data_IF_931023539810
#
_entry.id   IF_931023539810
#
_cell.length_a   1.000
_cell.length_b   1.000
_cell.length_c   1.000
_cell.angle_alpha   90.00
_cell.angle_beta   90.00
_cell.angle_gamma   90.00
#
_symmetry.space_group_name_H-M   'P 1'
#
loop_
_entity.id
_entity.type
_entity.pdbx_description
1 polymer ?
2 polymer ?
3 non-polymer ?
4 non-polymer ?
5 non-polymer ?
6 water ?
#
# COMPACT_ATOMS: atom_id res chain seq x y z
N UNK A 4 -20.21 -26.90 -11.69
CA UNK A 4 -19.42 -25.73 -11.16
C UNK A 4 -18.38 -25.32 -12.20
N UNK A 5 -18.14 -24.02 -12.35
CA UNK A 5 -17.39 -23.43 -13.44
C UNK A 5 -16.48 -22.39 -12.76
N UNK A 6 -15.39 -22.03 -13.39
CA UNK A 6 -14.53 -21.01 -12.81
C UNK A 6 -15.24 -19.69 -12.66
N UNK A 7 -16.04 -19.29 -13.61
CA UNK A 7 -16.72 -18.05 -13.55
C UNK A 7 -17.73 -18.03 -12.34
N UNK A 8 -18.45 -19.12 -12.09
CA UNK A 8 -19.34 -19.17 -10.94
C UNK A 8 -18.57 -19.09 -9.58
N UNK A 9 -17.41 -19.76 -9.49
CA UNK A 9 -16.64 -19.72 -8.28
C UNK A 9 -16.13 -18.31 -8.05
N UNK A 10 -15.57 -17.64 -9.10
CA UNK A 10 -14.97 -16.30 -8.98
C UNK A 10 -16.10 -15.30 -8.62
N UNK A 11 -17.26 -15.38 -9.33
CA UNK A 11 -18.26 -14.33 -9.01
C UNK A 11 -18.83 -14.52 -7.59
N UNK A 12 -19.01 -15.77 -7.12
CA UNK A 12 -19.49 -15.97 -5.75
C UNK A 12 -18.42 -15.53 -4.73
N UNK A 13 -17.12 -15.80 -5.08
CA UNK A 13 -16.12 -15.34 -4.16
C UNK A 13 -16.01 -13.82 -4.08
N UNK A 14 -16.20 -13.12 -5.20
CA UNK A 14 -16.15 -11.65 -5.13
C UNK A 14 -17.39 -11.09 -4.40
N UNK A 15 -18.53 -11.79 -4.52
CA UNK A 15 -19.69 -11.40 -3.69
C UNK A 15 -19.42 -11.64 -2.22
N UNK A 16 -18.82 -12.79 -1.89
CA UNK A 16 -18.47 -13.06 -0.51
C UNK A 16 -17.46 -12.06 0.03
N UNK A 17 -16.45 -11.69 -0.78
CA UNK A 17 -15.49 -10.64 -0.39
C UNK A 17 -16.18 -9.37 -0.04
N UNK A 18 -17.14 -8.90 -0.86
CA UNK A 18 -17.89 -7.67 -0.51
C UNK A 18 -18.74 -7.84 0.77
N UNK A 19 -19.23 -9.03 1.04
CA UNK A 19 -19.99 -9.31 2.30
C UNK A 19 -19.17 -9.32 3.52
N UNK A 20 -18.01 -9.94 3.49
CA UNK A 20 -17.32 -10.25 4.76
C UNK A 20 -15.89 -9.73 4.81
N UNK A 21 -15.36 -9.17 3.73
CA UNK A 21 -13.97 -8.73 3.71
C UNK A 21 -12.92 -9.84 3.54
N UNK A 22 -11.66 -9.50 3.43
CA UNK A 22 -10.70 -10.49 3.03
C UNK A 22 -10.47 -11.55 4.09
N UNK A 23 -10.49 -11.15 5.32
CA UNK A 23 -10.23 -12.21 6.37
C UNK A 23 -11.36 -13.19 6.50
N UNK A 24 -12.57 -12.79 6.13
CA UNK A 24 -13.78 -13.67 6.14
C UNK A 24 -13.75 -14.65 5.01
N UNK A 25 -13.03 -14.33 3.94
CA UNK A 25 -13.04 -15.12 2.70
C UNK A 25 -12.12 -16.35 2.90
N UNK A 26 -12.73 -17.49 3.07
CA UNK A 26 -11.92 -18.72 3.25
C UNK A 26 -12.51 -19.72 2.27
N UNK A 27 -11.70 -20.70 1.87
CA UNK A 27 -12.24 -21.68 0.92
C UNK A 27 -13.41 -22.44 1.61
N UNK A 28 -13.29 -22.73 2.91
CA UNK A 28 -14.40 -23.36 3.66
C UNK A 28 -15.73 -22.55 3.57
N UNK A 29 -15.67 -21.24 3.74
CA UNK A 29 -16.91 -20.45 3.65
C UNK A 29 -17.39 -20.29 2.21
N UNK A 30 -16.49 -20.30 1.23
CA UNK A 30 -16.91 -20.18 -0.16
C UNK A 30 -17.63 -21.50 -0.58
N UNK A 31 -17.09 -22.65 -0.16
CA UNK A 31 -17.75 -23.93 -0.51
C UNK A 31 -19.13 -23.93 0.09
N UNK A 32 -19.22 -23.51 1.37
CA UNK A 32 -20.54 -23.36 2.00
C UNK A 32 -21.46 -22.47 1.14
N UNK A 33 -20.99 -21.28 0.77
CA UNK A 33 -21.76 -20.37 -0.11
C UNK A 33 -22.19 -20.93 -1.43
N UNK A 34 -21.33 -21.73 -2.03
CA UNK A 34 -21.65 -22.31 -3.28
C UNK A 34 -22.56 -23.52 -3.10
N UNK A 35 -22.64 -24.08 -1.89
CA UNK A 35 -23.48 -25.26 -1.69
C UNK A 35 -22.79 -26.53 -2.13
N UNK A 36 -21.47 -26.61 -1.96
CA UNK A 36 -20.74 -27.74 -2.45
C UNK A 36 -19.83 -28.18 -1.33
N UNK A 37 -19.41 -29.43 -1.39
CA UNK A 37 -18.55 -29.88 -0.35
C UNK A 37 -17.18 -29.44 -0.74
N UNK A 38 -16.37 -29.33 0.29
CA UNK A 38 -15.04 -28.79 0.13
C UNK A 38 -14.19 -29.49 -0.97
N UNK A 39 -14.24 -30.84 -1.07
CA UNK A 39 -13.51 -31.41 -2.20
C UNK A 39 -13.96 -31.04 -3.64
N UNK A 40 -15.24 -30.73 -3.88
CA UNK A 40 -15.70 -30.22 -5.18
C UNK A 40 -15.11 -28.85 -5.48
N UNK A 41 -15.07 -28.01 -4.45
CA UNK A 41 -14.42 -26.71 -4.66
C UNK A 41 -12.94 -26.83 -4.86
N UNK A 42 -12.26 -27.75 -4.13
CA UNK A 42 -10.79 -27.89 -4.18
C UNK A 42 -10.38 -28.16 -5.62
N UNK A 43 -11.20 -28.87 -6.37
CA UNK A 43 -10.84 -29.12 -7.76
C UNK A 43 -10.69 -27.84 -8.55
N UNK A 44 -11.48 -26.83 -8.19
CA UNK A 44 -11.35 -25.54 -8.90
C UNK A 44 -10.39 -24.56 -8.23
N UNK A 45 -10.29 -24.60 -6.89
CA UNK A 45 -9.46 -23.69 -6.10
C UNK A 45 -8.77 -24.46 -4.97
N UNK A 46 -7.45 -24.55 -5.04
CA UNK A 46 -6.72 -25.46 -4.10
C UNK A 46 -6.58 -24.90 -2.66
N UNK A 47 -6.57 -23.58 -2.51
CA UNK A 47 -6.24 -22.96 -1.25
C UNK A 47 -6.53 -21.49 -1.36
N UNK A 48 -6.43 -20.78 -0.25
CA UNK A 48 -6.81 -19.34 -0.28
C UNK A 48 -5.79 -18.55 -1.13
N UNK A 49 -4.54 -18.93 -1.22
CA UNK A 49 -3.60 -18.20 -2.05
C UNK A 49 -4.05 -18.35 -3.47
N UNK A 50 -4.48 -19.51 -3.94
CA UNK A 50 -4.91 -19.64 -5.32
C UNK A 50 -6.20 -18.83 -5.53
N UNK A 51 -7.05 -18.77 -4.55
CA UNK A 51 -8.31 -18.02 -4.75
C UNK A 51 -7.96 -16.51 -4.83
N UNK A 52 -7.10 -15.99 -3.97
CA UNK A 52 -6.80 -14.54 -4.06
C UNK A 52 -6.10 -14.24 -5.35
N UNK A 53 -5.15 -15.07 -5.81
CA UNK A 53 -4.48 -14.83 -7.11
C UNK A 53 -5.57 -14.78 -8.20
N UNK A 54 -6.60 -15.67 -8.18
CA UNK A 54 -7.59 -15.67 -9.24
C UNK A 54 -8.52 -14.45 -9.13
N UNK A 55 -8.82 -13.99 -7.92
CA UNK A 55 -9.69 -12.81 -7.79
C UNK A 55 -8.94 -11.58 -8.28
N UNK A 56 -7.65 -11.44 -7.94
CA UNK A 56 -6.87 -10.32 -8.43
C UNK A 56 -6.87 -10.29 -9.95
N UNK A 57 -6.60 -11.43 -10.62
CA UNK A 57 -6.55 -11.44 -12.08
C UNK A 57 -7.97 -11.12 -12.61
N UNK A 58 -9.05 -11.64 -12.00
CA UNK A 58 -10.39 -11.26 -12.48
C UNK A 58 -10.64 -9.77 -12.38
N UNK A 59 -10.20 -9.14 -11.30
CA UNK A 59 -10.37 -7.71 -11.22
C UNK A 59 -9.48 -6.99 -12.30
N UNK A 60 -8.29 -7.47 -12.61
CA UNK A 60 -7.51 -6.86 -13.73
C UNK A 60 -8.22 -7.07 -15.04
N UNK A 61 -8.80 -8.26 -15.24
CA UNK A 61 -9.48 -8.55 -16.56
C UNK A 61 -10.66 -7.67 -16.74
N UNK A 62 -11.32 -7.24 -15.66
CA UNK A 62 -12.49 -6.35 -15.76
C UNK A 62 -12.18 -4.90 -15.84
N UNK A 63 -11.08 -4.46 -15.16
CA UNK A 63 -10.92 -3.00 -14.94
C UNK A 63 -9.61 -2.50 -15.39
N UNK A 64 -8.61 -3.36 -15.63
CA UNK A 64 -7.25 -2.82 -15.96
C UNK A 64 -7.10 -2.62 -17.45
N UNK A 65 -7.75 -1.57 -17.87
CA UNK A 65 -7.93 -1.26 -19.33
C UNK A 65 -6.59 -0.87 -19.91
N UNK A 66 -5.61 -0.44 -19.14
CA UNK A 66 -4.29 -0.01 -19.69
C UNK A 66 -3.22 -0.90 -19.17
N UNK A 67 -3.50 -2.19 -18.95
CA UNK A 67 -2.48 -3.20 -18.65
C UNK A 67 -1.38 -3.14 -19.75
N UNK A 68 -1.84 -3.08 -20.99
CA UNK A 68 -0.91 -2.92 -22.14
C UNK A 68 -0.85 -1.53 -22.66
N UNK A 69 0.35 -1.12 -23.16
CA UNK A 69 0.50 0.09 -23.88
C UNK A 69 -0.34 0.06 -25.22
N UNK A 70 -0.93 1.18 -25.52
CA UNK A 70 -1.63 1.27 -26.86
C UNK A 70 -0.64 1.61 -27.98
N UNK A 71 -0.89 1.17 -29.21
CA UNK A 71 0.13 1.39 -30.23
C UNK A 71 0.13 2.89 -30.46
N UNK A 72 1.31 3.49 -30.64
CA UNK A 72 1.36 4.94 -30.81
C UNK A 72 1.37 5.78 -29.53
N UNK A 73 1.09 5.19 -28.36
CA UNK A 73 0.96 5.95 -27.10
C UNK A 73 2.36 6.38 -26.61
N UNK A 74 2.53 7.56 -25.99
CA UNK A 74 3.84 7.89 -25.40
C UNK A 74 4.06 7.08 -24.12
N UNK A 75 5.30 6.91 -23.74
CA UNK A 75 5.60 6.13 -22.56
C UNK A 75 4.99 6.81 -21.37
N UNK A 76 4.98 8.12 -21.32
CA UNK A 76 4.35 8.86 -20.19
C UNK A 76 2.90 8.57 -20.13
N UNK A 77 2.20 8.56 -21.26
CA UNK A 77 0.76 8.33 -21.22
C UNK A 77 0.46 6.89 -20.81
N UNK A 78 1.26 5.95 -21.29
CA UNK A 78 1.10 4.57 -20.87
C UNK A 78 1.24 4.41 -19.36
N UNK A 79 2.33 4.91 -18.77
CA UNK A 79 2.51 4.70 -17.36
C UNK A 79 1.43 5.40 -16.60
N UNK A 80 1.00 6.60 -16.97
CA UNK A 80 -0.10 7.28 -16.28
C UNK A 80 -1.39 6.53 -16.43
N UNK A 81 -1.72 6.05 -17.61
CA UNK A 81 -3.00 5.37 -17.78
C UNK A 81 -2.93 4.00 -17.11
N UNK A 82 -1.80 3.30 -17.11
CA UNK A 82 -1.68 2.05 -16.44
C UNK A 82 -1.92 2.20 -14.93
N UNK A 83 -1.38 3.17 -14.27
CA UNK A 83 -1.62 3.30 -12.86
C UNK A 83 -3.04 3.67 -12.62
N UNK A 84 -3.65 4.54 -13.44
CA UNK A 84 -5.05 4.93 -13.24
C UNK A 84 -5.95 3.67 -13.35
N UNK A 85 -5.80 2.81 -14.38
CA UNK A 85 -6.67 1.64 -14.47
C UNK A 85 -6.38 0.63 -13.40
N UNK A 86 -5.12 0.49 -13.01
CA UNK A 86 -4.84 -0.47 -11.94
C UNK A 86 -5.49 0.02 -10.63
N UNK A 87 -5.50 1.34 -10.38
CA UNK A 87 -6.22 1.86 -9.27
C UNK A 87 -7.71 1.49 -9.31
N UNK A 88 -8.32 1.61 -10.51
CA UNK A 88 -9.72 1.22 -10.56
C UNK A 88 -9.92 -0.25 -10.29
N UNK A 89 -9.02 -1.14 -10.70
CA UNK A 89 -9.15 -2.58 -10.38
C UNK A 89 -9.09 -2.75 -8.86
N UNK A 90 -8.13 -2.06 -8.19
CA UNK A 90 -8.02 -2.27 -6.72
C UNK A 90 -9.27 -1.72 -6.00
N UNK A 91 -9.83 -0.62 -6.50
CA UNK A 91 -11.02 -0.04 -5.87
C UNK A 91 -12.30 -0.82 -6.14
N UNK A 92 -12.25 -1.81 -7.04
CA UNK A 92 -13.54 -2.39 -7.42
C UNK A 92 -14.27 -3.21 -6.42
N UNK A 93 -13.57 -3.71 -5.39
CA UNK A 93 -14.19 -4.57 -4.37
C UNK A 93 -13.65 -4.16 -2.98
N UNK A 94 -14.47 -4.56 -2.00
CA UNK A 94 -14.05 -4.41 -0.58
C UNK A 94 -12.71 -5.09 -0.41
N UNK A 95 -11.82 -4.37 0.32
CA UNK A 95 -10.45 -4.88 0.55
C UNK A 95 -9.74 -5.28 -0.73
N UNK A 96 -10.07 -4.57 -1.84
CA UNK A 96 -9.47 -4.97 -3.09
C UNK A 96 -7.99 -4.90 -3.14
N UNK A 97 -7.42 -3.82 -2.58
CA UNK A 97 -5.97 -3.74 -2.62
C UNK A 97 -5.29 -4.83 -1.79
N UNK A 98 -5.91 -5.17 -0.66
CA UNK A 98 -5.34 -6.29 0.12
C UNK A 98 -5.43 -7.61 -0.66
N UNK A 99 -6.47 -7.79 -1.46
CA UNK A 99 -6.59 -9.04 -2.28
C UNK A 99 -5.47 -9.11 -3.34
N UNK A 100 -5.11 -7.95 -3.93
CA UNK A 100 -4.09 -7.98 -4.94
C UNK A 100 -2.72 -8.01 -4.33
N UNK A 101 -2.55 -7.65 -3.07
CA UNK A 101 -1.18 -7.58 -2.53
C UNK A 101 -0.48 -8.96 -2.58
N UNK A 102 0.70 -8.99 -3.14
CA UNK A 102 1.47 -10.18 -3.16
C UNK A 102 1.03 -11.18 -4.20
N UNK A 103 0.13 -10.82 -5.10
CA UNK A 103 -0.31 -11.79 -6.13
C UNK A 103 0.72 -11.90 -7.23
N UNK A 104 0.39 -12.68 -8.25
CA UNK A 104 1.43 -13.02 -9.28
C UNK A 104 0.70 -13.37 -10.58
N UNK A 105 1.15 -12.84 -11.71
CA UNK A 105 0.54 -13.26 -12.99
C UNK A 105 0.60 -14.77 -13.28
N UNK A 106 -0.35 -15.21 -14.07
CA UNK A 106 -0.17 -16.58 -14.65
C UNK A 106 0.58 -16.46 -15.97
N UNK A 107 0.91 -17.62 -16.55
CA UNK A 107 1.54 -17.64 -17.86
C UNK A 107 0.70 -16.93 -18.90
N UNK A 108 -0.62 -17.02 -18.76
CA UNK A 108 -1.52 -16.32 -19.65
C UNK A 108 -1.31 -14.78 -19.67
N UNK A 109 -0.64 -14.22 -18.67
CA UNK A 109 -0.41 -12.75 -18.66
C UNK A 109 1.03 -12.44 -19.08
N UNK A 110 1.89 -13.46 -19.19
CA UNK A 110 3.34 -13.09 -19.46
C UNK A 110 3.56 -12.28 -20.70
N UNK A 111 2.77 -12.52 -21.77
CA UNK A 111 2.92 -11.78 -23.00
C UNK A 111 2.62 -10.29 -22.79
N UNK A 112 1.68 -10.00 -21.91
CA UNK A 112 1.36 -8.59 -21.63
C UNK A 112 2.56 -7.89 -20.95
N UNK A 113 3.14 -8.55 -19.96
CA UNK A 113 4.28 -7.99 -19.23
C UNK A 113 5.49 -7.83 -20.17
N UNK A 114 5.71 -8.83 -21.01
CA UNK A 114 6.80 -8.72 -22.00
C UNK A 114 6.63 -7.50 -22.89
N UNK A 115 5.38 -7.28 -23.29
CA UNK A 115 5.07 -6.18 -24.14
C UNK A 115 5.27 -4.82 -23.48
N UNK A 116 4.91 -4.71 -22.19
CA UNK A 116 5.24 -3.54 -21.46
C UNK A 116 6.75 -3.20 -21.50
N UNK A 117 7.55 -4.21 -21.25
CA UNK A 117 9.01 -4.01 -21.28
C UNK A 117 9.53 -3.71 -22.67
N UNK A 118 9.02 -4.41 -23.67
CA UNK A 118 9.49 -4.12 -25.00
C UNK A 118 9.17 -2.70 -25.35
N UNK A 119 7.96 -2.24 -24.98
CA UNK A 119 7.54 -0.88 -25.23
C UNK A 119 8.39 0.12 -24.58
N UNK A 120 8.64 -0.03 -23.29
CA UNK A 120 9.45 0.99 -22.59
C UNK A 120 10.88 1.00 -23.16
N UNK A 121 11.42 -0.18 -23.43
CA UNK A 121 12.83 -0.17 -23.91
C UNK A 121 12.88 0.42 -25.34
N UNK A 122 11.86 0.22 -26.15
CA UNK A 122 11.83 0.88 -27.46
C UNK A 122 11.86 2.38 -27.35
N UNK A 123 11.28 2.91 -26.30
CA UNK A 123 11.19 4.35 -26.08
C UNK A 123 12.37 4.88 -25.36
N UNK A 124 13.36 4.01 -25.12
CA UNK A 124 14.62 4.47 -24.63
C UNK A 124 15.06 4.11 -23.23
N UNK A 125 14.13 3.47 -22.49
CA UNK A 125 14.54 3.01 -21.21
C UNK A 125 15.53 1.84 -21.27
N UNK A 126 16.48 1.82 -20.33
CA UNK A 126 17.18 0.53 -20.07
C UNK A 126 16.24 -0.51 -19.49
N UNK A 127 16.47 -1.79 -19.71
CA UNK A 127 15.66 -2.82 -19.04
C UNK A 127 15.54 -2.52 -17.58
N UNK A 128 16.63 -2.18 -16.91
CA UNK A 128 16.62 -1.93 -15.48
C UNK A 128 15.69 -0.74 -15.11
N UNK A 129 15.76 0.35 -15.90
CA UNK A 129 14.95 1.48 -15.52
C UNK A 129 13.48 1.24 -15.95
N UNK A 130 13.22 0.41 -16.96
CA UNK A 130 11.83 0.06 -17.31
C UNK A 130 11.23 -0.72 -16.16
N UNK A 131 11.93 -1.73 -15.66
CA UNK A 131 11.53 -2.51 -14.46
C UNK A 131 11.21 -1.56 -13.30
N UNK A 132 12.11 -0.63 -13.00
CA UNK A 132 11.87 0.24 -11.83
C UNK A 132 10.78 1.25 -12.07
N UNK A 133 10.51 1.64 -13.28
CA UNK A 133 9.37 2.56 -13.52
C UNK A 133 8.07 1.82 -13.34
N UNK A 134 7.95 0.59 -13.86
CA UNK A 134 6.78 -0.22 -13.64
C UNK A 134 6.58 -0.53 -12.21
N UNK A 135 7.67 -0.88 -11.50
CA UNK A 135 7.59 -1.22 -10.09
C UNK A 135 7.09 -0.02 -9.28
N UNK A 136 7.61 1.19 -9.55
CA UNK A 136 7.28 2.31 -8.73
C UNK A 136 5.83 2.72 -8.92
N UNK A 137 5.35 2.76 -10.16
CA UNK A 137 4.02 3.24 -10.37
C UNK A 137 3.03 2.28 -9.68
N UNK A 138 3.28 0.96 -9.71
CA UNK A 138 2.36 0.00 -9.12
C UNK A 138 2.42 -0.05 -7.59
N UNK A 139 3.63 0.19 -7.07
CA UNK A 139 3.74 0.26 -5.61
C UNK A 139 3.05 1.51 -5.03
N UNK A 140 3.24 2.65 -5.72
CA UNK A 140 2.51 3.87 -5.28
C UNK A 140 1.01 3.64 -5.37
N UNK A 141 0.56 2.98 -6.45
CA UNK A 141 -0.89 2.83 -6.60
C UNK A 141 -1.43 1.89 -5.56
N UNK A 142 -0.75 0.75 -5.30
CA UNK A 142 -1.15 -0.13 -4.20
C UNK A 142 -1.17 0.58 -2.85
N UNK A 143 -0.14 1.36 -2.54
CA UNK A 143 -0.16 2.06 -1.26
C UNK A 143 -1.29 3.05 -1.14
N UNK A 144 -1.53 3.74 -2.25
CA UNK A 144 -2.68 4.71 -2.32
C UNK A 144 -3.97 4.01 -1.97
N UNK A 145 -4.28 2.91 -2.62
CA UNK A 145 -5.59 2.35 -2.42
C UNK A 145 -5.66 1.57 -1.13
N UNK A 146 -4.51 0.95 -0.71
CA UNK A 146 -4.57 0.29 0.60
C UNK A 146 -4.95 1.27 1.70
N UNK A 147 -4.33 2.46 1.67
CA UNK A 147 -4.71 3.42 2.70
C UNK A 147 -6.06 3.99 2.53
N UNK A 148 -6.49 4.27 1.29
CA UNK A 148 -7.91 4.79 1.06
C UNK A 148 -8.90 3.81 1.62
N UNK A 149 -8.77 2.53 1.25
CA UNK A 149 -9.74 1.53 1.71
C UNK A 149 -9.72 1.36 3.17
N UNK A 150 -8.54 1.32 3.81
CA UNK A 150 -8.59 1.16 5.23
C UNK A 150 -9.10 2.41 5.93
N UNK A 151 -8.82 3.62 5.41
CA UNK A 151 -9.44 4.80 6.03
C UNK A 151 -10.94 4.73 5.97
N UNK A 152 -11.54 4.20 4.86
CA UNK A 152 -12.96 4.15 4.84
C UNK A 152 -13.51 3.31 5.97
N UNK A 153 -12.89 2.18 6.28
CA UNK A 153 -13.23 1.31 7.45
C UNK A 153 -12.96 2.04 8.74
N UNK A 154 -11.76 2.55 8.93
CA UNK A 154 -11.34 3.08 10.23
C UNK A 154 -12.10 4.27 10.66
N UNK A 155 -12.50 5.11 9.73
CA UNK A 155 -13.11 6.39 10.14
C UNK A 155 -14.49 6.15 10.74
N UNK A 156 -15.09 5.00 10.46
CA UNK A 156 -16.39 4.61 11.10
C UNK A 156 -16.22 3.93 12.42
N UNK A 157 -15.04 3.53 12.81
CA UNK A 157 -14.79 2.84 14.05
C UNK A 157 -14.31 3.73 15.14
N UNK A 158 -13.82 4.90 14.82
CA UNK A 158 -13.11 5.73 15.82
C UNK A 158 -14.16 6.72 16.50
N UNK A 159 -14.26 6.87 17.87
CA UNK A 159 -15.28 7.82 18.48
C UNK A 159 -14.83 9.27 18.21
N UNK A 160 -15.78 10.19 18.08
CA UNK A 160 -15.46 11.61 17.82
C UNK A 160 -14.75 12.17 19.07
N UNK A 161 -13.56 12.82 18.92
CA UNK A 161 -12.94 13.47 20.13
C UNK A 161 -13.80 14.61 20.57
N UNK A 162 -13.82 14.91 21.89
CA UNK A 162 -14.65 16.06 22.33
C UNK A 162 -14.35 17.29 21.55
N UNK A 163 -13.04 17.66 21.60
CA UNK A 163 -12.60 18.91 20.86
C UNK A 163 -11.37 18.53 20.14
N UNK A 164 -11.32 18.84 18.88
CA UNK A 164 -10.05 18.50 18.12
C UNK A 164 -9.40 19.85 17.77
N UNK A 165 -8.44 20.29 18.59
CA UNK A 165 -7.73 21.60 18.51
C UNK A 165 -6.55 21.41 17.56
N UNK A 166 -6.79 21.77 16.36
CA UNK A 166 -5.80 21.44 15.30
C UNK A 166 -5.10 22.70 14.80
N UNK A 167 -3.78 22.66 14.59
CA UNK A 167 -3.06 23.87 14.15
C UNK A 167 -3.47 24.15 12.68
N UNK A 168 -3.23 25.38 12.19
CA UNK A 168 -3.92 25.90 11.02
C UNK A 168 -3.47 25.34 9.67
N UNK A 169 -2.15 25.15 9.53
CA UNK A 169 -1.75 24.56 8.21
C UNK A 169 -2.22 23.13 8.06
N UNK A 170 -2.20 22.39 9.16
CA UNK A 170 -2.71 21.02 9.10
C UNK A 170 -4.20 20.98 8.86
N UNK A 171 -4.94 21.87 9.54
CA UNK A 171 -6.40 21.88 9.26
C UNK A 171 -6.66 22.31 7.81
N UNK A 172 -5.91 23.29 7.29
CA UNK A 172 -6.15 23.68 5.89
C UNK A 172 -5.83 22.50 4.97
N UNK A 173 -4.74 21.78 5.28
CA UNK A 173 -4.38 20.67 4.40
C UNK A 173 -5.38 19.47 4.42
N UNK A 174 -5.87 19.14 5.64
CA UNK A 174 -6.84 18.00 5.65
C UNK A 174 -8.18 18.47 5.04
N UNK A 175 -8.55 19.72 5.20
CA UNK A 175 -9.82 20.21 4.55
C UNK A 175 -9.68 20.22 3.03
N UNK A 176 -8.49 20.56 2.55
CA UNK A 176 -8.24 20.54 1.10
C UNK A 176 -8.35 19.12 0.57
N UNK A 177 -7.65 18.19 1.21
CA UNK A 177 -7.81 16.80 0.79
C UNK A 177 -9.24 16.28 0.81
N UNK A 178 -10.00 16.65 1.84
CA UNK A 178 -11.33 16.17 1.89
C UNK A 178 -12.19 16.75 0.77
N UNK A 179 -11.99 18.02 0.47
CA UNK A 179 -12.76 18.66 -0.56
C UNK A 179 -12.47 18.05 -1.93
N UNK A 180 -11.21 17.72 -2.14
CA UNK A 180 -10.79 17.13 -3.46
C UNK A 180 -11.04 15.66 -3.57
N UNK A 181 -11.09 14.93 -2.46
CA UNK A 181 -11.07 13.46 -2.49
C UNK A 181 -9.67 12.94 -2.85
N UNK A 182 -9.58 11.61 -2.93
CA UNK A 182 -8.23 11.00 -3.11
C UNK A 182 -7.66 11.15 -4.50
N UNK A 183 -8.48 11.34 -5.53
CA UNK A 183 -7.95 11.24 -6.87
C UNK A 183 -6.94 12.33 -7.24
N UNK A 184 -7.16 13.61 -6.92
CA UNK A 184 -6.13 14.59 -7.26
C UNK A 184 -4.78 14.36 -6.67
N UNK A 185 -4.76 13.99 -5.39
CA UNK A 185 -3.43 13.69 -4.79
C UNK A 185 -2.77 12.46 -5.45
N UNK A 186 -3.62 11.49 -5.79
CA UNK A 186 -3.10 10.34 -6.52
C UNK A 186 -2.52 10.75 -7.84
N UNK A 187 -3.26 11.51 -8.60
CA UNK A 187 -2.76 11.93 -9.94
C UNK A 187 -1.49 12.79 -9.84
N UNK A 188 -1.43 13.64 -8.80
CA UNK A 188 -0.24 14.45 -8.65
C UNK A 188 0.96 13.66 -8.26
N UNK A 189 0.79 12.66 -7.39
CA UNK A 189 1.91 11.80 -7.08
C UNK A 189 2.41 11.02 -8.26
N UNK A 190 1.44 10.47 -9.00
CA UNK A 190 1.74 9.74 -10.22
C UNK A 190 2.52 10.62 -11.22
N UNK A 191 2.06 11.87 -11.37
CA UNK A 191 2.75 12.79 -12.29
C UNK A 191 4.15 13.11 -11.76
N UNK A 192 4.34 13.18 -10.43
CA UNK A 192 5.73 13.36 -9.94
C UNK A 192 6.63 12.20 -10.30
N UNK A 193 6.16 10.94 -10.17
CA UNK A 193 6.93 9.81 -10.63
C UNK A 193 7.27 9.95 -12.13
N UNK A 194 6.27 10.26 -12.98
CA UNK A 194 6.53 10.32 -14.41
C UNK A 194 7.55 11.46 -14.70
N UNK A 195 7.40 12.63 -14.05
CA UNK A 195 8.41 13.69 -14.25
C UNK A 195 9.77 13.22 -13.81
N UNK A 196 9.85 12.49 -12.68
CA UNK A 196 11.13 11.92 -12.23
C UNK A 196 11.76 10.97 -13.22
N UNK A 197 10.95 10.09 -13.82
CA UNK A 197 11.51 9.15 -14.81
C UNK A 197 11.99 9.96 -16.02
N UNK A 198 11.29 11.02 -16.35
CA UNK A 198 11.68 11.76 -17.60
C UNK A 198 13.00 12.43 -17.36
N UNK A 199 13.21 13.02 -16.21
CA UNK A 199 14.54 13.64 -15.85
C UNK A 199 15.59 12.60 -16.07
N UNK A 200 15.42 11.44 -15.44
CA UNK A 200 16.40 10.36 -15.45
C UNK A 200 16.67 9.91 -16.90
N UNK A 201 15.62 9.79 -17.72
CA UNK A 201 15.76 9.29 -19.10
C UNK A 201 16.47 10.30 -19.97
N UNK A 202 16.15 11.57 -19.75
CA UNK A 202 16.71 12.63 -20.60
C UNK A 202 18.19 12.68 -20.34
N UNK A 203 18.56 12.56 -19.08
CA UNK A 203 19.93 12.55 -18.62
C UNK A 203 20.75 11.48 -19.31
N UNK A 204 20.34 10.23 -19.22
CA UNK A 204 21.05 9.13 -19.89
C UNK A 204 21.28 9.32 -21.41
N UNK B 4 -1.98 -0.41 36.22
CA UNK B 4 -1.83 -0.53 34.71
C UNK B 4 -1.89 0.84 34.02
N UNK B 5 -0.90 1.13 33.19
CA UNK B 5 -1.02 2.38 32.39
C UNK B 5 -0.92 2.18 30.93
N UNK B 6 -1.15 3.20 30.13
CA UNK B 6 -1.29 2.99 28.69
C UNK B 6 0.01 2.50 28.08
N UNK B 7 1.14 2.91 28.61
CA UNK B 7 2.44 2.39 28.14
C UNK B 7 2.55 0.87 28.26
N UNK B 8 2.11 0.35 29.39
CA UNK B 8 2.16 -1.08 29.57
C UNK B 8 1.20 -1.81 28.62
N UNK B 9 0.02 -1.24 28.40
CA UNK B 9 -0.90 -1.86 27.50
C UNK B 9 -0.31 -1.92 26.06
N UNK B 10 0.27 -0.78 25.64
CA UNK B 10 0.89 -0.76 24.31
C UNK B 10 2.07 -1.76 24.20
N UNK B 11 2.88 -1.86 25.25
CA UNK B 11 4.09 -2.71 25.10
C UNK B 11 3.66 -4.17 25.07
N UNK B 12 2.65 -4.53 25.87
CA UNK B 12 2.23 -5.93 25.83
C UNK B 12 1.47 -6.23 24.53
N UNK B 13 0.74 -5.22 23.98
CA UNK B 13 0.09 -5.44 22.67
C UNK B 13 1.13 -5.58 21.53
N UNK B 14 2.22 -4.83 21.59
CA UNK B 14 3.26 -5.02 20.55
C UNK B 14 3.93 -6.40 20.71
N UNK B 15 4.11 -6.90 21.95
CA UNK B 15 4.67 -8.25 22.17
C UNK B 15 3.64 -9.22 21.58
N UNK B 16 2.31 -9.06 21.83
CA UNK B 16 1.33 -9.98 21.30
C UNK B 16 1.32 -9.92 19.72
N UNK B 17 1.41 -8.70 19.16
CA UNK B 17 1.48 -8.59 17.67
C UNK B 17 2.61 -9.44 17.10
N UNK B 18 3.81 -9.40 17.73
CA UNK B 18 4.91 -10.21 17.18
C UNK B 18 4.57 -11.71 17.38
N UNK B 19 3.95 -12.12 18.47
CA UNK B 19 3.66 -13.58 18.73
C UNK B 19 2.59 -14.10 17.77
N UNK B 20 1.55 -13.33 17.48
CA UNK B 20 0.38 -13.92 16.80
C UNK B 20 0.02 -13.20 15.52
N UNK B 21 0.58 -12.01 15.26
CA UNK B 21 0.22 -11.31 14.03
C UNK B 21 -1.00 -10.45 14.22
N UNK B 22 -1.36 -9.60 13.25
CA UNK B 22 -2.44 -8.66 13.44
C UNK B 22 -3.81 -9.32 13.62
N UNK B 23 -4.03 -10.43 12.94
CA UNK B 23 -5.34 -11.11 13.05
C UNK B 23 -5.48 -11.78 14.38
N UNK B 24 -4.38 -12.15 15.02
CA UNK B 24 -4.45 -12.73 16.37
C UNK B 24 -4.49 -11.75 17.51
N UNK B 25 -4.39 -10.47 17.22
CA UNK B 25 -4.30 -9.41 18.17
C UNK B 25 -5.71 -9.03 18.57
N UNK B 26 -6.19 -9.57 19.69
CA UNK B 26 -7.49 -9.24 20.17
C UNK B 26 -7.35 -8.59 21.57
N UNK B 27 -8.28 -7.61 21.84
CA UNK B 27 -8.41 -7.09 23.26
C UNK B 27 -8.44 -8.27 24.25
N UNK B 28 -9.17 -9.29 23.87
CA UNK B 28 -9.28 -10.54 24.68
C UNK B 28 -7.97 -11.24 25.03
N UNK B 29 -7.07 -11.47 24.05
CA UNK B 29 -5.79 -12.09 24.44
C UNK B 29 -4.79 -11.08 25.11
N UNK B 30 -5.00 -9.81 24.78
CA UNK B 30 -4.20 -8.78 25.47
C UNK B 30 -4.49 -8.70 27.02
N UNK B 31 -5.80 -8.79 27.38
CA UNK B 31 -6.13 -8.84 28.79
C UNK B 31 -5.55 -9.93 29.57
N UNK B 32 -5.53 -11.12 28.90
CA UNK B 32 -5.02 -12.32 29.53
C UNK B 32 -3.59 -12.10 29.70
N UNK B 33 -2.90 -11.52 28.64
CA UNK B 33 -1.53 -11.29 28.85
C UNK B 33 -1.09 -10.26 29.97
N UNK B 34 -1.92 -9.20 30.21
CA UNK B 34 -1.73 -8.26 31.25
C UNK B 34 -2.24 -8.69 32.69
N UNK B 35 -2.95 -9.80 32.72
CA UNK B 35 -3.55 -10.28 34.03
C UNK B 35 -4.75 -9.46 34.48
N UNK B 36 -5.50 -8.89 33.52
CA UNK B 36 -6.62 -8.07 33.93
C UNK B 36 -7.86 -8.55 33.20
N UNK B 37 -9.04 -8.15 33.70
CA UNK B 37 -10.24 -8.55 32.97
C UNK B 37 -10.42 -7.68 31.72
N UNK B 38 -11.08 -8.30 30.75
CA UNK B 38 -11.26 -7.65 29.45
C UNK B 38 -11.87 -6.27 29.53
N UNK B 39 -12.84 -6.03 30.43
CA UNK B 39 -13.42 -4.65 30.45
C UNK B 39 -12.53 -3.55 30.98
N UNK B 40 -11.52 -3.85 31.84
CA UNK B 40 -10.47 -2.96 32.32
C UNK B 40 -9.75 -2.38 31.09
N UNK B 41 -9.52 -3.13 30.00
CA UNK B 41 -8.76 -2.54 28.85
C UNK B 41 -9.48 -1.47 28.16
N UNK B 42 -10.85 -1.49 28.14
CA UNK B 42 -11.66 -0.50 27.52
C UNK B 42 -11.24 0.92 27.81
N UNK B 43 -10.83 1.16 29.06
CA UNK B 43 -10.44 2.48 29.40
C UNK B 43 -9.17 2.99 28.84
N UNK B 44 -8.34 2.07 28.39
CA UNK B 44 -7.11 2.44 27.73
C UNK B 44 -7.25 2.45 26.22
N UNK B 45 -7.96 1.43 25.70
CA UNK B 45 -8.25 1.32 24.28
C UNK B 45 -9.66 0.82 24.10
N UNK B 46 -10.51 1.69 23.50
CA UNK B 46 -11.94 1.41 23.43
C UNK B 46 -12.34 0.28 22.51
N UNK B 47 -11.53 0.07 21.45
CA UNK B 47 -11.77 -0.99 20.48
C UNK B 47 -10.48 -1.28 19.72
N UNK B 48 -10.49 -2.27 18.82
CA UNK B 48 -9.27 -2.63 18.14
C UNK B 48 -8.77 -1.46 17.32
N UNK B 49 -9.59 -0.63 16.66
CA UNK B 49 -8.94 0.46 15.92
C UNK B 49 -8.22 1.42 16.85
N UNK B 50 -8.67 1.68 18.06
CA UNK B 50 -7.93 2.55 18.94
C UNK B 50 -6.62 1.87 19.33
N UNK B 51 -6.65 0.56 19.53
CA UNK B 51 -5.37 -0.15 19.84
C UNK B 51 -4.41 -0.06 18.65
N UNK B 52 -4.90 -0.29 17.44
CA UNK B 52 -4.01 -0.19 16.27
C UNK B 52 -3.44 1.19 16.10
N UNK B 53 -4.19 2.23 16.34
CA UNK B 53 -3.69 3.60 16.24
C UNK B 53 -2.57 3.81 17.27
N UNK B 54 -2.76 3.29 18.52
CA UNK B 54 -1.73 3.51 19.53
C UNK B 54 -0.51 2.74 19.21
N UNK B 55 -0.66 1.54 18.62
CA UNK B 55 0.55 0.77 18.29
C UNK B 55 1.31 1.44 17.16
N UNK B 56 0.60 1.91 16.14
CA UNK B 56 1.31 2.58 15.03
C UNK B 56 2.05 3.78 15.55
N UNK B 57 1.40 4.62 16.39
CA UNK B 57 2.04 5.83 16.86
C UNK B 57 3.25 5.46 17.79
N UNK B 58 3.18 4.40 18.60
CA UNK B 58 4.36 4.01 19.35
C UNK B 58 5.50 3.57 18.44
N UNK B 59 5.17 2.86 17.36
CA UNK B 59 6.26 2.51 16.41
C UNK B 59 6.90 3.78 15.79
N UNK B 60 6.06 4.78 15.48
CA UNK B 60 6.68 6.07 14.96
C UNK B 60 7.54 6.72 16.06
N UNK B 61 7.04 6.74 17.30
CA UNK B 61 7.78 7.42 18.36
C UNK B 61 9.10 6.71 18.66
N UNK B 62 9.20 5.44 18.37
CA UNK B 62 10.48 4.71 18.54
C UNK B 62 11.41 4.82 17.36
N UNK B 63 10.89 4.76 16.15
CA UNK B 63 11.72 4.47 14.97
C UNK B 63 11.68 5.56 13.93
N UNK B 64 10.69 6.45 13.96
CA UNK B 64 10.56 7.39 12.82
C UNK B 64 11.36 8.66 13.14
N UNK B 65 12.67 8.47 13.03
CA UNK B 65 13.63 9.47 13.47
C UNK B 65 13.60 10.69 12.54
N UNK B 66 13.03 10.62 11.36
CA UNK B 66 12.86 11.71 10.47
C UNK B 66 11.43 12.08 10.23
N UNK B 67 10.59 11.89 11.24
CA UNK B 67 9.21 12.42 11.28
C UNK B 67 9.20 13.92 11.07
N UNK B 68 10.14 14.59 11.75
CA UNK B 68 10.31 16.06 11.57
C UNK B 68 11.51 16.26 10.71
N UNK B 69 11.45 17.41 9.95
CA UNK B 69 12.65 17.92 9.35
C UNK B 69 13.74 18.30 10.37
N UNK B 70 14.98 17.99 10.06
CA UNK B 70 16.12 18.26 10.99
C UNK B 70 16.80 19.54 10.58
N UNK B 71 17.37 20.27 11.54
CA UNK B 71 18.07 21.56 11.25
C UNK B 71 19.04 21.41 10.13
N UNK B 72 18.91 22.32 9.18
CA UNK B 72 19.79 22.38 8.04
C UNK B 72 19.52 21.43 6.87
N UNK B 73 18.53 20.51 7.05
CA UNK B 73 18.20 19.60 5.96
C UNK B 73 17.57 20.36 4.81
N UNK B 74 17.92 19.93 3.62
CA UNK B 74 17.14 20.39 2.43
C UNK B 74 15.79 19.64 2.40
N UNK B 75 14.85 20.16 1.67
CA UNK B 75 13.55 19.44 1.56
C UNK B 75 13.75 18.09 0.89
N UNK B 76 14.71 17.95 -0.03
CA UNK B 76 14.95 16.62 -0.62
C UNK B 76 15.55 15.72 0.44
N UNK B 77 16.47 16.12 1.31
CA UNK B 77 16.93 15.18 2.30
C UNK B 77 15.86 14.90 3.32
N UNK B 78 14.98 15.82 3.66
CA UNK B 78 13.89 15.51 4.60
C UNK B 78 12.93 14.47 4.03
N UNK B 79 12.50 14.68 2.77
CA UNK B 79 11.54 13.66 2.22
C UNK B 79 12.21 12.34 2.05
N UNK B 80 13.45 12.24 1.59
CA UNK B 80 14.10 10.92 1.49
C UNK B 80 14.28 10.29 2.81
N UNK B 81 14.72 11.09 3.80
CA UNK B 81 15.04 10.47 5.10
C UNK B 81 13.70 10.08 5.80
N UNK B 82 12.65 10.92 5.63
CA UNK B 82 11.36 10.59 6.19
C UNK B 82 10.86 9.26 5.68
N UNK B 83 10.91 9.01 4.37
CA UNK B 83 10.44 7.74 3.85
C UNK B 83 11.29 6.63 4.46
N UNK B 84 12.61 6.79 4.56
CA UNK B 84 13.43 5.70 5.07
C UNK B 84 13.12 5.38 6.53
N UNK B 85 12.94 6.41 7.39
CA UNK B 85 12.70 6.07 8.77
C UNK B 85 11.25 5.63 8.98
N UNK B 86 10.35 6.06 8.09
CA UNK B 86 8.96 5.50 8.16
C UNK B 86 9.03 4.02 7.83
N UNK B 87 9.75 3.64 6.78
CA UNK B 87 9.91 2.21 6.48
C UNK B 87 10.49 1.47 7.74
N UNK B 88 11.47 2.02 8.42
CA UNK B 88 11.96 1.31 9.61
C UNK B 88 10.86 1.15 10.63
N UNK B 89 10.00 2.13 10.86
CA UNK B 89 8.92 1.95 11.80
C UNK B 89 7.97 0.87 11.31
N UNK B 90 7.62 0.80 10.03
CA UNK B 90 6.76 -0.26 9.50
C UNK B 90 7.35 -1.61 9.63
N UNK B 91 8.66 -1.78 9.53
CA UNK B 91 9.31 -3.09 9.60
C UNK B 91 9.65 -3.47 11.03
N UNK B 92 9.33 -2.62 12.02
CA UNK B 92 9.80 -2.94 13.42
C UNK B 92 9.07 -4.07 14.11
N UNK B 93 7.87 -4.38 13.63
CA UNK B 93 7.03 -5.42 14.15
C UNK B 93 6.43 -6.27 13.07
N UNK B 94 6.09 -7.52 13.45
CA UNK B 94 5.29 -8.41 12.57
C UNK B 94 4.01 -7.67 12.14
N UNK B 95 3.70 -7.68 10.82
CA UNK B 95 2.51 -7.09 10.28
C UNK B 95 2.47 -5.60 10.61
N UNK B 96 3.67 -5.00 10.80
CA UNK B 96 3.69 -3.59 11.15
C UNK B 96 2.97 -2.68 10.19
N UNK B 97 3.21 -2.85 8.87
CA UNK B 97 2.56 -1.94 7.93
C UNK B 97 1.07 -2.10 7.89
N UNK B 98 0.56 -3.34 8.15
CA UNK B 98 -0.90 -3.55 8.26
C UNK B 98 -1.47 -2.82 9.46
N UNK B 99 -0.70 -2.74 10.53
CA UNK B 99 -1.19 -2.03 11.71
C UNK B 99 -1.26 -0.51 11.42
N UNK B 100 -0.25 0.05 10.68
CA UNK B 100 -0.23 1.47 10.41
C UNK B 100 -1.31 1.86 9.41
N UNK B 101 -1.76 1.02 8.47
CA UNK B 101 -2.76 1.45 7.49
C UNK B 101 -3.93 2.07 8.18
N UNK B 102 -4.32 3.25 7.68
CA UNK B 102 -5.61 3.83 8.09
C UNK B 102 -5.49 4.47 9.47
N UNK B 103 -4.31 4.58 10.04
CA UNK B 103 -4.11 5.30 11.35
C UNK B 103 -4.47 6.76 11.33
N UNK B 104 -5.03 7.27 12.44
CA UNK B 104 -5.29 8.73 12.61
C UNK B 104 -4.35 9.19 13.72
N UNK B 105 -3.47 10.19 13.47
CA UNK B 105 -2.64 10.79 14.55
C UNK B 105 -3.54 11.33 15.66
N UNK B 106 -2.92 11.44 16.84
CA UNK B 106 -3.61 12.19 17.94
C UNK B 106 -3.12 13.62 17.96
N UNK B 107 -3.72 14.41 18.86
CA UNK B 107 -3.21 15.79 19.01
C UNK B 107 -1.75 15.89 19.42
N UNK B 108 -1.20 14.81 20.02
CA UNK B 108 0.23 14.85 20.37
C UNK B 108 1.15 14.82 19.18
N UNK B 109 0.58 14.44 18.02
CA UNK B 109 1.37 14.48 16.80
C UNK B 109 1.18 15.74 15.96
N UNK B 110 0.22 16.59 16.36
CA UNK B 110 -0.07 17.75 15.48
C UNK B 110 1.07 18.73 15.35
N UNK B 111 1.84 18.99 16.40
CA UNK B 111 2.99 19.92 16.26
C UNK B 111 3.95 19.36 15.16
N UNK B 112 4.17 18.05 15.16
CA UNK B 112 5.13 17.48 14.21
C UNK B 112 4.57 17.71 12.82
N UNK B 113 3.27 17.39 12.57
CA UNK B 113 2.69 17.52 11.22
C UNK B 113 2.66 18.98 10.78
N UNK B 114 2.30 19.92 11.67
CA UNK B 114 2.35 21.35 11.32
C UNK B 114 3.77 21.76 10.97
N UNK B 115 4.75 21.25 11.66
CA UNK B 115 6.14 21.61 11.35
C UNK B 115 6.60 21.05 9.98
N UNK B 116 6.15 19.84 9.59
CA UNK B 116 6.37 19.37 8.22
C UNK B 116 5.84 20.33 7.17
N UNK B 117 4.60 20.85 7.40
CA UNK B 117 4.03 21.74 6.37
C UNK B 117 4.66 23.13 6.48
N UNK B 118 5.01 23.62 7.65
CA UNK B 118 5.71 24.95 7.71
C UNK B 118 7.02 24.81 7.01
N UNK B 119 7.73 23.70 7.22
CA UNK B 119 9.06 23.55 6.57
C UNK B 119 8.89 23.47 5.11
N UNK B 120 8.02 22.63 4.55
CA UNK B 120 7.99 22.48 3.11
C UNK B 120 7.51 23.77 2.46
N UNK B 121 6.57 24.50 3.07
CA UNK B 121 6.17 25.81 2.48
C UNK B 121 7.31 26.81 2.62
N UNK B 122 8.12 26.80 3.68
CA UNK B 122 9.33 27.69 3.74
C UNK B 122 10.30 27.34 2.66
N UNK B 123 10.38 26.07 2.28
CA UNK B 123 11.31 25.60 1.23
C UNK B 123 10.73 25.71 -0.19
N UNK B 124 9.59 26.37 -0.32
CA UNK B 124 9.04 26.79 -1.63
C UNK B 124 7.82 26.07 -2.16
N UNK B 125 7.32 25.06 -1.45
CA UNK B 125 6.09 24.44 -1.93
C UNK B 125 4.86 25.24 -1.58
N UNK B 126 3.84 25.21 -2.43
CA UNK B 126 2.50 25.60 -1.96
C UNK B 126 1.97 24.65 -0.90
N UNK B 127 1.03 25.08 -0.07
CA UNK B 127 0.49 24.16 0.90
C UNK B 127 -0.11 22.93 0.16
N UNK B 128 -0.80 23.06 -0.96
CA UNK B 128 -1.37 21.94 -1.66
C UNK B 128 -0.24 20.98 -2.12
N UNK B 129 0.82 21.50 -2.70
CA UNK B 129 1.87 20.60 -3.19
C UNK B 129 2.70 20.05 -2.03
N UNK B 130 2.73 20.71 -0.86
CA UNK B 130 3.45 20.10 0.27
C UNK B 130 2.57 18.93 0.74
N UNK B 131 1.25 19.07 0.88
CA UNK B 131 0.37 17.93 1.20
C UNK B 131 0.61 16.81 0.20
N UNK B 132 0.61 17.10 -1.11
CA UNK B 132 0.76 16.05 -2.12
C UNK B 132 2.10 15.36 -2.04
N UNK B 133 3.17 16.07 -1.74
CA UNK B 133 4.46 15.39 -1.63
C UNK B 133 4.54 14.50 -0.42
N UNK B 134 4.08 14.99 0.72
CA UNK B 134 4.07 14.12 1.92
C UNK B 134 3.20 12.95 1.70
N UNK B 135 2.04 13.12 1.04
CA UNK B 135 1.13 12.02 0.78
C UNK B 135 1.83 11.02 -0.09
N UNK B 136 2.51 11.46 -1.16
CA UNK B 136 3.04 10.51 -2.11
C UNK B 136 4.20 9.71 -1.51
N UNK B 137 5.09 10.33 -0.71
CA UNK B 137 6.19 9.59 -0.14
C UNK B 137 5.68 8.47 0.77
N UNK B 138 4.70 8.81 1.62
CA UNK B 138 4.26 7.80 2.54
C UNK B 138 3.47 6.66 1.89
N UNK B 139 2.61 7.01 0.92
CA UNK B 139 1.88 5.95 0.19
C UNK B 139 2.79 5.03 -0.56
N UNK B 140 3.84 5.63 -1.18
CA UNK B 140 4.80 4.78 -1.86
C UNK B 140 5.53 3.84 -0.90
N UNK B 141 5.87 4.40 0.26
CA UNK B 141 6.57 3.58 1.25
C UNK B 141 5.66 2.45 1.77
N UNK B 142 4.39 2.74 2.12
CA UNK B 142 3.44 1.72 2.59
C UNK B 142 3.30 0.63 1.53
N UNK B 143 3.17 1.05 0.24
CA UNK B 143 2.96 0.01 -0.84
C UNK B 143 4.21 -0.78 -1.00
N UNK B 144 5.39 -0.20 -0.94
CA UNK B 144 6.64 -0.96 -1.12
C UNK B 144 6.78 -1.99 -0.02
N UNK B 145 6.56 -1.59 1.28
CA UNK B 145 6.78 -2.55 2.38
C UNK B 145 5.71 -3.60 2.32
N UNK B 146 4.42 -3.25 2.12
CA UNK B 146 3.38 -4.27 2.15
C UNK B 146 3.51 -5.26 1.05
N UNK B 147 3.88 -4.80 -0.16
CA UNK B 147 4.05 -5.79 -1.25
C UNK B 147 5.19 -6.75 -0.98
N UNK B 148 6.31 -6.25 -0.53
CA UNK B 148 7.41 -7.19 -0.32
C UNK B 148 7.04 -8.08 0.83
N UNK B 149 6.46 -7.60 1.93
CA UNK B 149 6.17 -8.51 3.04
C UNK B 149 5.15 -9.53 2.61
N UNK B 150 4.16 -9.21 1.82
CA UNK B 150 3.25 -10.20 1.32
C UNK B 150 3.82 -11.20 0.38
N UNK B 151 4.76 -10.76 -0.46
CA UNK B 151 5.40 -11.67 -1.37
C UNK B 151 6.15 -12.73 -0.54
N UNK B 152 6.76 -12.32 0.56
CA UNK B 152 7.55 -13.29 1.33
C UNK B 152 6.70 -14.49 1.78
N UNK B 153 5.44 -14.22 2.15
CA UNK B 153 4.50 -15.23 2.61
C UNK B 153 3.85 -15.92 1.44
N UNK B 154 3.43 -15.20 0.41
CA UNK B 154 2.69 -15.80 -0.67
C UNK B 154 3.51 -16.75 -1.48
N UNK B 155 4.81 -16.45 -1.64
CA UNK B 155 5.70 -17.32 -2.45
C UNK B 155 5.77 -18.70 -1.80
N UNK B 156 5.50 -18.84 -0.48
CA UNK B 156 5.60 -20.20 0.16
C UNK B 156 4.32 -20.97 0.01
N UNK B 157 3.22 -20.30 -0.36
CA UNK B 157 1.90 -20.93 -0.51
C UNK B 157 1.55 -21.37 -1.93
N UNK B 158 2.35 -21.09 -2.94
CA UNK B 158 2.12 -21.57 -4.31
C UNK B 158 2.87 -22.84 -4.60
N UNK B 159 2.27 -23.75 -5.37
CA UNK B 159 2.93 -25.02 -5.68
C UNK B 159 4.00 -24.73 -6.71
N UNK B 160 5.12 -25.45 -6.62
CA UNK B 160 6.19 -25.28 -7.60
C UNK B 160 5.78 -25.93 -9.00
N UNK B 161 5.67 -25.13 -10.10
CA UNK B 161 5.25 -25.66 -11.41
C UNK B 161 6.27 -26.57 -12.08
N UNK B 162 5.76 -27.46 -12.94
CA UNK B 162 6.58 -28.38 -13.73
C UNK B 162 6.91 -27.67 -15.07
N UNK B 163 6.06 -26.69 -15.39
CA UNK B 163 6.15 -25.90 -16.60
C UNK B 163 6.13 -24.41 -16.23
N UNK B 164 6.91 -23.61 -16.96
CA UNK B 164 6.71 -22.14 -16.93
C UNK B 164 6.52 -21.53 -18.35
N UNK B 165 7.58 -21.44 -19.15
CA UNK B 165 7.60 -20.74 -20.45
C UNK B 165 7.53 -19.20 -20.26
N UNK B 166 8.67 -18.62 -19.91
CA UNK B 166 8.68 -17.20 -19.63
C UNK B 166 9.47 -16.48 -20.69
N UNK B 167 8.88 -15.42 -21.29
CA UNK B 167 9.55 -14.66 -22.36
C UNK B 167 10.80 -13.93 -21.84
N UNK B 168 11.74 -13.59 -22.73
CA UNK B 168 13.09 -13.24 -22.28
C UNK B 168 13.20 -11.91 -21.52
N UNK B 169 12.51 -10.83 -21.97
CA UNK B 169 12.68 -9.54 -21.23
C UNK B 169 12.12 -9.71 -19.84
N UNK B 170 11.02 -10.48 -19.71
CA UNK B 170 10.38 -10.63 -18.40
C UNK B 170 11.24 -11.47 -17.49
N UNK B 171 11.81 -12.58 -18.02
CA UNK B 171 12.75 -13.33 -17.23
C UNK B 171 14.00 -12.51 -16.80
N UNK B 172 14.57 -11.67 -17.69
CA UNK B 172 15.71 -10.86 -17.30
C UNK B 172 15.28 -9.84 -16.22
N UNK B 173 14.09 -9.27 -16.37
CA UNK B 173 13.61 -8.28 -15.38
C UNK B 173 13.41 -8.87 -13.98
N UNK B 174 12.72 -10.01 -13.87
CA UNK B 174 12.50 -10.56 -12.54
C UNK B 174 13.79 -11.09 -11.96
N UNK B 175 14.67 -11.62 -12.80
CA UNK B 175 15.99 -11.96 -12.27
C UNK B 175 16.79 -10.80 -11.76
N UNK B 176 16.78 -9.66 -12.52
CA UNK B 176 17.44 -8.42 -12.04
C UNK B 176 16.83 -7.94 -10.73
N UNK B 177 15.51 -7.87 -10.67
CA UNK B 177 14.87 -7.37 -9.42
C UNK B 177 15.28 -8.23 -8.23
N UNK B 178 15.35 -9.55 -8.43
CA UNK B 178 15.64 -10.42 -7.30
C UNK B 178 17.10 -10.27 -6.90
N UNK B 179 17.99 -10.18 -7.88
CA UNK B 179 19.40 -10.01 -7.55
C UNK B 179 19.67 -8.71 -6.80
N UNK B 180 19.04 -7.63 -7.28
CA UNK B 180 19.31 -6.28 -6.73
C UNK B 180 18.56 -6.06 -5.40
N UNK B 181 17.45 -6.76 -5.22
CA UNK B 181 16.70 -6.68 -3.96
C UNK B 181 15.55 -5.64 -3.90
N UNK B 182 14.61 -5.88 -3.02
CA UNK B 182 13.48 -4.95 -3.02
C UNK B 182 13.89 -3.65 -2.34
N UNK B 183 14.90 -3.58 -1.48
CA UNK B 183 15.23 -2.31 -0.82
C UNK B 183 15.77 -1.34 -1.90
N UNK B 184 16.68 -1.76 -2.80
CA UNK B 184 17.10 -0.89 -3.91
C UNK B 184 15.99 -0.42 -4.78
N UNK B 185 15.01 -1.27 -4.99
CA UNK B 185 13.90 -0.83 -5.81
C UNK B 185 13.12 0.34 -5.12
N UNK B 186 12.94 0.21 -3.82
CA UNK B 186 12.28 1.22 -3.03
C UNK B 186 13.08 2.52 -3.14
N UNK B 187 14.41 2.47 -3.02
CA UNK B 187 15.16 3.71 -3.08
C UNK B 187 15.18 4.33 -4.46
N UNK B 188 15.07 3.50 -5.47
CA UNK B 188 14.98 4.10 -6.78
C UNK B 188 13.65 4.80 -7.04
N UNK B 189 12.57 4.25 -6.56
CA UNK B 189 11.27 4.88 -6.77
C UNK B 189 11.19 6.13 -5.94
N UNK B 190 11.76 6.06 -4.73
CA UNK B 190 11.78 7.26 -3.88
C UNK B 190 12.53 8.44 -4.51
N UNK B 191 13.68 8.11 -5.13
CA UNK B 191 14.39 9.09 -5.84
C UNK B 191 13.67 9.65 -7.02
N UNK B 192 12.97 8.80 -7.72
CA UNK B 192 12.18 9.30 -8.88
C UNK B 192 11.13 10.27 -8.40
N UNK B 193 10.43 9.97 -7.28
CA UNK B 193 9.44 10.93 -6.70
C UNK B 193 10.10 12.23 -6.38
N UNK B 194 11.26 12.24 -5.71
CA UNK B 194 11.94 13.46 -5.33
C UNK B 194 12.37 14.28 -6.53
N UNK B 195 12.89 13.57 -7.53
CA UNK B 195 13.29 14.28 -8.77
C UNK B 195 12.06 14.90 -9.40
N UNK B 196 10.92 14.21 -9.41
CA UNK B 196 9.72 14.81 -10.05
C UNK B 196 9.14 15.93 -9.26
N UNK B 197 9.22 15.91 -7.91
CA UNK B 197 8.81 17.09 -7.13
C UNK B 197 9.68 18.26 -7.52
N UNK B 198 10.99 18.05 -7.71
CA UNK B 198 11.87 19.17 -8.07
C UNK B 198 11.50 19.73 -9.43
N UNK B 199 11.19 18.86 -10.37
CA UNK B 199 10.76 19.36 -11.74
C UNK B 199 9.52 20.23 -11.57
N UNK B 200 8.52 19.77 -10.82
CA UNK B 200 7.32 20.59 -10.61
C UNK B 200 7.56 21.90 -9.93
N UNK B 201 8.38 21.95 -8.90
CA UNK B 201 8.68 23.18 -8.13
C UNK B 201 9.34 24.18 -9.11
N UNK B 202 10.30 23.72 -9.91
CA UNK B 202 10.95 24.58 -10.94
C UNK B 202 9.96 25.17 -11.92
N UNK B 203 9.15 24.33 -12.51
CA UNK B 203 8.25 24.76 -13.57
C UNK B 203 7.32 25.86 -13.04
N UNK B 204 7.01 25.82 -11.75
CA UNK B 204 6.24 26.84 -11.04
C UNK B 204 7.25 27.88 -10.53
N UNK C 3 16.54 -26.96 -9.18
CA UNK C 3 15.55 -26.46 -10.23
C UNK C 3 15.49 -24.94 -10.53
N UNK C 4 15.92 -24.60 -11.74
CA UNK C 4 15.89 -23.22 -12.21
C UNK C 4 14.43 -22.72 -12.21
N UNK C 5 13.51 -23.55 -12.69
CA UNK C 5 12.09 -23.22 -12.90
C UNK C 5 11.45 -22.93 -11.55
N UNK C 6 11.77 -23.77 -10.58
CA UNK C 6 11.26 -23.64 -9.24
C UNK C 6 11.73 -22.36 -8.55
N UNK C 7 13.02 -22.04 -8.77
CA UNK C 7 13.62 -20.84 -8.16
C UNK C 7 13.05 -19.59 -8.80
N UNK C 8 12.89 -19.58 -10.12
CA UNK C 8 12.32 -18.41 -10.83
C UNK C 8 10.89 -18.18 -10.42
N UNK C 9 10.10 -19.24 -10.18
CA UNK C 9 8.68 -19.09 -9.88
C UNK C 9 8.52 -18.41 -8.56
N UNK C 10 9.55 -18.38 -7.71
CA UNK C 10 9.53 -17.80 -6.41
C UNK C 10 10.00 -16.35 -6.40
N UNK C 11 10.59 -15.85 -7.47
CA UNK C 11 11.12 -14.52 -7.55
C UNK C 11 9.86 -13.62 -7.81
N UNK C 12 9.91 -12.43 -7.22
CA UNK C 12 8.75 -11.49 -7.35
C UNK C 12 8.56 -11.08 -8.79
N UNK C 13 7.27 -10.99 -9.12
CA UNK C 13 6.88 -10.49 -10.40
C UNK C 13 5.73 -9.50 -10.14
N UNK C 14 5.81 -8.36 -10.82
CA UNK C 14 4.70 -7.41 -10.70
C UNK C 14 3.47 -7.95 -11.38
N UNK C 15 2.39 -7.27 -11.08
CA UNK C 15 1.01 -7.80 -11.41
C UNK C 15 0.07 -6.67 -11.76
N UNK C 16 0.53 -5.88 -12.73
CA UNK C 16 -0.19 -4.72 -13.29
C UNK C 16 0.50 -4.30 -14.58
N UNK D 3 -23.80 17.58 13.48
CA UNK D 3 -22.38 17.21 13.69
C UNK D 3 -21.42 17.37 12.50
N UNK D 4 -21.31 18.63 12.15
CA UNK D 4 -20.16 19.10 11.42
C UNK D 4 -18.87 18.68 12.19
N UNK D 5 -18.86 18.73 13.53
CA UNK D 5 -17.55 18.35 14.22
C UNK D 5 -17.22 16.90 14.04
N UNK D 6 -18.23 16.02 14.08
CA UNK D 6 -18.00 14.60 13.85
C UNK D 6 -17.52 14.36 12.41
N UNK D 7 -18.00 15.11 11.44
CA UNK D 7 -17.67 14.82 10.03
C UNK D 7 -16.18 15.33 9.80
N UNK D 8 -15.84 16.41 10.47
CA UNK D 8 -14.47 16.89 10.39
C UNK D 8 -13.49 15.83 10.97
N UNK D 9 -13.91 15.17 12.09
CA UNK D 9 -13.07 14.18 12.74
C UNK D 9 -12.86 12.95 11.85
N UNK D 10 -13.71 12.79 10.82
CA UNK D 10 -13.58 11.63 9.91
C UNK D 10 -12.71 11.94 8.73
N UNK D 11 -12.23 13.17 8.59
CA UNK D 11 -11.38 13.54 7.45
C UNK D 11 -10.02 12.84 7.59
N UNK D 12 -9.54 12.36 6.47
CA UNK D 12 -8.21 11.71 6.43
C UNK D 12 -7.05 12.60 6.81
N UNK D 13 -6.12 11.99 7.57
CA UNK D 13 -4.92 12.69 8.03
C UNK D 13 -3.77 11.73 7.76
N UNK D 14 -2.68 12.19 7.15
CA UNK D 14 -1.51 11.28 7.05
C UNK D 14 -0.83 11.08 8.36
N UNK D 15 0.05 10.08 8.41
CA UNK D 15 0.52 9.58 9.71
C UNK D 15 1.99 9.13 9.57
N UNK D 16 2.84 10.04 9.07
CA UNK D 16 4.24 9.83 8.92
C UNK D 16 4.88 11.20 8.64
#
# INVERSE_FOLDING_TARGET
MSRLDKSKVINSALELLNEVGIEGLTTRKLAQKLGVEQPTLYWHVKNKRALLDALAIEMLDRHHTHFSPLEGESWQDFLRNNAKSFRNALLSHRDGAKVHLGTRPTEKQYETLENQLAFLTQQGFSLENALYALSAVGHFTLGSVLEDQEHQVAKEERETPTTDSMPPLLRQAIELFDHQGAEPAFLHGLESLIRGFEVQLTALLQIV
MSRLDKSKVINSALELLNEVGIEGLTTRKLAQKLGVEQPTLYWHVKNKRALLDALAIEMLDRHHTHFSPLEGESWQDFLRNNAKSFRNALLSHRDGAKVHLGTRPTEKQYETLENQLAFLTQQGFSLENALYALSAVGHFTLGSVLEDQEHQVAKEERETPTTDSMPPLLRQAIELFDHQGAEPAFLHGLESLIRGFEVQLTALLQIV
DDSVLAARARMWMWHW
DDSVLAARARMWMWHW
#
